data_IF_212381063368
#
_entry.id   IF_212381063368
#
_cell.length_a   1.000
_cell.length_b   1.000
_cell.length_c   1.000
_cell.angle_alpha   90.00
_cell.angle_beta   90.00
_cell.angle_gamma   90.00
#
_symmetry.space_group_name_H-M   'P 1'
#
loop_
_entity.id
_entity.type
_entity.pdbx_description
1 polymer ?
#
# COMPACT_ATOMS: atom_id res chain seq x y z
N UNK A 1 24.82 -4.04 33.41
CA UNK A 1 25.66 -4.11 34.70
C UNK A 1 26.58 -5.01 34.51
N UNK A 2 27.34 -4.92 35.25
CA UNK A 2 28.81 -5.95 35.38
C UNK A 2 28.58 -6.54 36.81
N UNK A 3 28.72 -8.33 36.63
CA UNK A 3 28.97 -9.03 37.60
C UNK A 3 30.09 -8.85 38.89
N UNK A 4 30.98 -8.33 38.34
CA UNK A 4 32.35 -8.53 39.24
C UNK A 4 31.91 -7.17 40.22
N UNK A 5 31.47 -5.99 39.52
CA UNK A 5 31.03 -4.85 40.31
C UNK A 5 29.67 -4.20 40.39
N UNK A 6 28.45 -5.07 40.46
CA UNK A 6 27.13 -4.61 40.25
C UNK A 6 26.85 -3.26 41.02
N UNK A 7 26.16 -2.25 40.73
CA UNK A 7 25.86 -0.92 41.31
C UNK A 7 27.03 0.15 41.45
N UNK A 8 27.99 0.16 40.38
CA UNK A 8 28.90 1.34 40.53
C UNK A 8 28.08 2.91 40.69
N UNK A 9 28.73 3.94 41.67
CA UNK A 9 28.04 5.37 41.36
C UNK A 9 27.73 5.67 40.21
N UNK A 10 28.41 5.27 39.02
CA UNK A 10 28.22 5.82 37.82
C UNK A 10 26.50 5.09 37.03
N UNK A 11 26.42 3.32 37.09
CA UNK A 11 25.34 3.25 37.34
C UNK A 11 23.73 3.70 38.01
N UNK A 12 24.49 3.66 39.40
CA UNK A 12 22.85 4.37 40.00
C UNK A 12 22.82 5.25 39.69
N UNK A 13 23.72 6.46 38.96
CA UNK A 13 23.16 7.80 38.42
C UNK A 13 22.60 7.61 37.22
N UNK A 14 22.52 6.72 36.68
CA UNK A 14 22.03 6.05 35.01
C UNK A 14 20.88 5.48 35.42
N UNK A 15 20.47 4.95 36.74
CA UNK A 15 19.40 3.70 36.54
C UNK A 15 18.37 5.59 37.25
N UNK A 16 18.96 6.46 37.79
CA UNK A 16 17.85 7.37 38.64
C UNK A 16 17.45 8.35 37.37
N UNK A 17 18.06 8.59 36.15
CA UNK A 17 18.11 8.86 34.95
C UNK A 17 16.85 8.31 34.26
N UNK A 18 17.27 7.49 33.88
CA UNK A 18 15.85 6.26 33.25
C UNK A 18 14.71 6.02 33.90
N UNK A 19 14.96 6.43 35.18
CA UNK A 19 13.52 6.50 36.44
C UNK A 19 12.26 7.06 35.79
N UNK A 20 12.76 8.34 35.11
CA UNK A 20 12.15 9.43 34.43
C UNK A 20 11.47 8.78 33.28
N UNK A 21 11.91 7.79 32.30
CA UNK A 21 11.55 7.21 31.37
C UNK A 21 10.36 5.96 32.29
N UNK A 22 8.87 6.40 32.24
CA UNK A 22 8.19 5.48 32.87
C UNK A 22 8.09 4.34 31.69
N UNK A 23 8.98 3.58 31.35
CA UNK A 23 8.89 2.27 30.37
C UNK A 23 9.32 1.14 31.49
N UNK A 24 8.72 0.25 30.77
CA UNK A 24 9.58 -1.71 31.78
C UNK A 24 11.16 -1.40 30.95
N UNK A 25 11.91 -1.33 32.64
CA UNK A 25 13.36 -1.82 32.30
C UNK A 25 13.64 -3.32 32.75
N UNK A 26 14.78 -4.23 32.03
CA UNK A 26 15.28 -5.17 32.28
C UNK A 26 16.98 -4.96 32.86
N UNK A 27 16.98 -5.74 33.85
CA UNK A 27 18.18 -5.82 34.16
C UNK A 27 19.08 -6.71 33.88
N UNK A 28 20.41 -6.33 33.01
CA UNK A 28 20.96 -7.59 32.29
C UNK A 28 22.62 -7.74 33.12
N UNK A 29 22.97 -8.47 33.93
CA UNK A 29 24.81 -8.89 35.07
C UNK A 29 24.82 -9.31 33.70
N UNK A 30 26.10 -9.02 33.05
CA UNK A 30 27.45 -9.15 32.33
C UNK A 30 28.51 -9.76 33.08
N UNK A 31 28.81 -11.13 32.58
CA UNK A 31 30.60 -11.65 33.32
C UNK A 31 30.13 -12.62 34.04
N UNK A 32 28.82 -12.94 34.13
CA UNK A 32 28.79 -14.46 34.79
C UNK A 32 29.16 -15.35 34.92
N UNK A 33 30.00 -15.25 33.95
CA UNK A 33 31.37 -16.56 33.77
C UNK A 33 32.30 -16.32 34.60
N UNK A 34 32.62 -14.91 35.62
CA UNK A 34 34.07 -14.56 36.50
C UNK A 34 33.32 -15.31 37.52
N UNK A 35 31.99 -16.01 37.96
CA UNK A 35 31.42 -16.54 39.30
C UNK A 35 31.45 -18.27 39.12
N UNK A 36 31.87 -18.55 39.98
CA UNK A 36 32.54 -20.41 39.87
C UNK A 36 31.26 -21.08 40.15
N UNK A 37 30.25 -20.63 41.15
CA UNK A 37 29.18 -21.35 41.16
C UNK A 37 27.76 -20.99 40.76
N UNK A 38 26.89 -22.14 40.90
CA UNK A 38 25.47 -21.65 40.45
C UNK A 38 25.05 -20.46 41.61
N UNK A 39 25.59 -21.04 43.03
CA UNK A 39 25.06 -20.28 44.35
C UNK A 39 25.30 -18.66 44.15
N UNK A 40 26.43 -18.59 44.30
CA UNK A 40 27.17 -17.18 43.45
C UNK A 40 26.44 -16.20 42.74
N UNK A 41 25.98 -16.76 41.34
CA UNK A 41 25.17 -16.34 40.62
C UNK A 41 24.10 -15.72 40.88
N UNK A 42 23.58 -16.66 41.94
CA UNK A 42 22.06 -16.44 42.41
C UNK A 42 22.18 -15.10 43.41
N UNK A 43 23.17 -15.12 44.49
CA UNK A 43 23.16 -14.49 45.05
C UNK A 43 23.82 -12.60 44.33
N UNK A 44 24.40 -13.19 43.18
CA UNK A 44 24.46 -11.45 42.64
C UNK A 44 23.18 -11.02 42.10
N UNK A 45 22.69 -12.26 41.67
CA UNK A 45 21.12 -11.81 40.84
C UNK A 45 20.15 -11.12 42.45
N UNK A 46 20.22 -11.81 43.53
CA UNK A 46 18.84 -11.20 44.17
C UNK A 46 20.02 -9.66 45.26
N UNK A 47 20.74 -9.45 45.26
CA UNK A 47 21.61 -8.55 45.41
C UNK A 47 21.45 -7.14 44.47
N UNK A 48 21.44 -7.73 42.93
CA UNK A 48 20.78 -6.90 41.91
C UNK A 48 19.29 -6.42 42.11
N UNK A 49 18.82 -7.35 42.03
CA UNK A 49 17.14 -7.19 42.44
C UNK A 49 16.84 -6.20 43.69
N UNK A 50 17.57 -6.66 44.93
CA UNK A 50 16.56 -6.00 46.08
C UNK A 50 17.49 -4.64 45.71
N UNK A 51 18.70 -4.41 45.32
CA UNK A 51 19.12 -2.61 45.11
C UNK A 51 18.77 -1.93 43.74
N UNK A 52 17.86 -2.72 43.02
CA UNK A 52 16.51 -2.46 41.67
C UNK A 52 15.62 -2.17 42.34
N UNK A 53 14.58 -2.77 43.43
CA UNK A 53 13.73 -2.40 43.85
C UNK A 53 13.66 -1.29 44.80
N UNK A 54 14.84 -0.90 45.85
CA UNK A 54 15.18 0.09 46.67
C UNK A 54 15.40 1.42 45.86
N UNK A 55 16.22 1.44 44.68
CA UNK A 55 16.27 2.63 44.08
C UNK A 55 15.50 2.92 43.10
N UNK A 56 15.12 1.99 42.27
CA UNK A 56 13.63 2.56 40.91
C UNK A 56 12.09 1.79 41.64
N UNK A 57 12.23 1.58 43.14
CA UNK A 57 10.88 1.50 43.38
C UNK A 57 10.19 -0.01 42.43
N UNK A 58 10.60 -1.11 41.94
CA UNK A 58 10.14 -1.71 41.06
C UNK A 58 9.74 -3.43 41.42
N UNK A 59 8.44 -3.51 41.71
CA UNK A 59 7.97 -4.53 42.85
C UNK A 59 8.17 -5.44 42.35
N UNK A 60 9.03 -6.11 41.37
CA UNK A 60 9.64 -7.31 40.93
C UNK A 60 10.75 -6.85 39.85
N UNK A 61 11.92 -6.37 39.77
CA UNK A 61 13.16 -6.11 38.70
C UNK A 61 13.54 -7.86 38.21
N UNK A 62 13.30 -7.84 36.94
CA UNK A 62 13.41 -8.52 36.01
C UNK A 62 15.09 -8.42 35.76
N UNK A 63 16.12 -9.54 36.62
CA UNK A 63 17.29 -9.80 36.56
C UNK A 63 17.77 -10.79 35.62
N UNK A 64 18.71 -10.97 35.29
CA UNK A 64 19.17 -11.82 34.01
C UNK A 64 20.75 -11.77 33.80
N UNK A 65 21.34 -12.76 34.57
CA UNK A 65 22.74 -12.88 34.14
C UNK A 65 23.18 -13.92 33.19
N UNK A 66 24.54 -13.11 32.56
CA UNK A 66 24.62 -13.55 30.99
C UNK A 66 26.18 -13.23 30.76
N UNK A 67 26.80 -14.70 30.26
CA UNK A 67 28.18 -14.33 29.59
C UNK A 67 28.24 -13.98 28.33
N UNK A 68 28.20 -12.84 28.20
CA UNK A 68 28.95 -12.20 26.74
C UNK A 68 29.85 -12.95 25.70
N UNK A 69 30.71 -13.88 26.74
CA UNK A 69 31.70 -14.26 26.08
C UNK A 69 31.81 -15.59 25.87
N UNK A 70 30.76 -16.17 26.55
CA UNK A 70 30.19 -17.64 25.83
C UNK A 70 29.32 -17.13 24.75
N UNK A 71 28.32 -16.01 24.72
CA UNK A 71 27.38 -16.28 23.62
C UNK A 71 28.51 -15.53 22.42
N UNK A 72 29.12 -14.96 22.16
CA UNK A 72 30.39 -14.37 21.51
C UNK A 72 30.73 -16.02 20.91
N UNK A 73 31.78 -17.02 21.70
CA UNK A 73 31.78 -18.09 21.28
C UNK A 73 30.87 -18.80 20.73
N UNK A 74 29.79 -18.97 21.30
CA UNK A 74 28.86 -19.95 21.12
C UNK A 74 28.58 -19.31 19.36
N UNK A 75 28.37 -18.07 18.82
CA UNK A 75 27.84 -17.64 17.49
C UNK A 75 28.71 -17.77 16.61
N UNK A 76 30.28 -17.91 16.64
CA UNK A 76 31.48 -17.46 16.14
C UNK A 76 31.50 -18.96 15.78
N UNK A 77 30.99 -20.47 16.64
CA UNK A 77 31.37 -21.59 16.58
C UNK A 77 30.25 -22.36 15.71
N UNK A 78 28.78 -21.48 15.73
CA UNK A 78 27.65 -21.86 14.72
C UNK A 78 27.78 -21.12 13.17
N UNK A 79 28.40 -19.81 13.04
CA UNK A 79 29.07 -18.98 12.19
C UNK A 79 30.09 -20.40 11.54
N UNK A 80 30.71 -20.99 11.72
CA UNK A 80 32.00 -21.15 10.98
C UNK A 80 33.35 -20.45 11.29
N UNK A 81 33.42 -19.94 11.91
CA UNK A 81 34.20 -18.57 11.50
C UNK A 81 35.13 -19.43 13.13
N UNK A 82 36.20 -19.40 12.79
CA UNK A 82 37.83 -20.13 13.67
C UNK A 82 38.03 -18.88 14.42
N UNK A 83 38.05 -18.36 15.45
CA UNK A 83 38.69 -17.00 16.20
C UNK A 83 40.28 -17.27 16.37
N UNK A 84 40.86 -18.31 15.88
CA UNK A 84 42.52 -18.69 15.78
C UNK A 84 43.18 -18.23 14.68
N UNK A 85 42.47 -17.22 13.43
CA UNK A 85 43.08 -17.01 12.67
C UNK A 85 43.13 -15.21 12.70
N UNK A 86 42.90 -14.64 13.91
CA UNK A 86 43.30 -13.79 14.17
C UNK A 86 44.59 -13.06 14.97
N UNK A 87 45.52 -14.05 15.44
CA UNK A 87 46.36 -14.05 16.10
C UNK A 87 47.67 -14.08 15.40
N UNK A 88 47.59 -14.84 14.17
CA UNK A 88 48.84 -15.71 13.49
C UNK A 88 48.99 -14.57 12.11
N UNK A 89 49.87 -13.35 12.19
CA UNK A 89 50.00 -12.77 10.54
C UNK A 89 50.75 -13.74 9.69
N UNK A 90 49.92 -14.86 8.74
CA UNK A 90 50.85 -15.65 7.51
C UNK A 90 49.61 -15.37 6.20
N UNK A 91 50.20 -14.91 5.19
CA UNK A 91 48.76 -15.44 4.17
C UNK A 91 48.47 -16.66 3.46
N UNK A 92 47.23 -17.12 3.24
CA UNK A 92 46.76 -18.31 2.40
C UNK A 92 45.04 -18.64 2.26
N UNK A 93 44.75 -18.88 1.11
CA UNK A 93 43.52 -18.10 0.81
C UNK A 93 42.16 -18.09 0.95
N UNK A 94 41.35 -16.72 0.83
CA UNK A 94 40.18 -17.17 1.09
C UNK A 94 39.40 -18.05 0.54
N UNK A 95 38.28 -18.63 0.85
CA UNK A 95 37.10 -19.63 -0.09
C UNK A 95 36.20 -18.87 -0.51
N UNK A 96 36.77 -18.02 -1.77
CA UNK A 96 35.76 -17.65 -2.70
C UNK A 96 34.50 -18.43 -2.92
N UNK A 97 33.43 -18.47 -2.63
CA UNK A 97 32.21 -18.07 -3.24
C UNK A 97 30.75 -18.08 -3.35
N UNK A 98 30.38 -17.15 -3.15
CA UNK A 98 28.68 -16.83 -3.00
C UNK A 98 28.39 -15.33 -3.57
N UNK A 99 28.35 -15.46 -5.17
CA UNK A 99 27.52 -14.31 -5.94
C UNK A 99 26.28 -14.47 -5.51
N UNK A 100 25.39 -13.57 -5.33
CA UNK A 100 23.71 -13.58 -5.19
C UNK A 100 23.30 -12.94 -4.52
N UNK A 101 22.67 -11.52 -4.73
CA UNK A 101 21.10 -10.79 -4.56
C UNK A 101 20.67 -10.51 -3.13
N UNK A 102 20.01 -9.18 -3.19
CA UNK A 102 19.07 -8.88 -1.95
C UNK A 102 18.21 -9.45 -1.45
N UNK A 103 17.70 -10.52 -1.48
CA UNK A 103 16.70 -11.47 -1.38
C UNK A 103 16.99 -12.39 0.34
N UNK A 104 18.31 -12.70 0.48
CA UNK A 104 19.20 -13.82 1.31
C UNK A 104 18.75 -12.87 3.32
N UNK A 105 18.66 -11.80 3.50
CA UNK A 105 18.68 -11.20 4.35
C UNK A 105 17.42 -11.62 5.21
N UNK A 106 16.28 -12.55 5.31
CA UNK A 106 14.99 -12.97 5.73
C UNK A 106 15.54 -14.93 6.18
N UNK A 107 16.46 -15.32 5.27
CA UNK A 107 16.62 -16.24 6.21
C UNK A 107 17.65 -17.07 6.90
N UNK A 108 18.48 -16.21 6.91
CA UNK A 108 19.67 -16.41 7.87
C UNK A 108 19.89 -16.08 9.22
N UNK A 109 19.14 -15.47 10.14
CA UNK A 109 18.90 -15.53 11.32
C UNK A 109 18.25 -16.47 11.93
N UNK A 110 17.06 -17.47 11.12
CA UNK A 110 16.89 -19.08 11.54
C UNK A 110 17.75 -20.00 11.46
N UNK A 111 18.83 -19.84 11.07
CA UNK A 111 19.95 -20.27 11.20
C UNK A 111 21.01 -20.78 11.74
N UNK A 112 20.89 -19.66 12.38
CA UNK A 112 22.02 -19.24 13.57
C UNK A 112 21.61 -19.60 14.79
N UNK A 113 20.10 -19.80 15.41
CA UNK A 113 19.21 -19.92 16.40
C UNK A 113 19.46 -21.76 16.95
N UNK A 114 20.07 -22.40 17.60
CA UNK A 114 19.87 -23.45 18.14
C UNK A 114 18.55 -23.37 18.97
N UNK A 115 17.68 -24.88 18.10
CA UNK A 115 16.98 -25.25 19.62
C UNK A 115 17.29 -26.39 20.27
N UNK A 116 17.08 -25.93 21.42
CA UNK A 116 17.60 -26.67 22.98
C UNK A 116 18.17 -28.08 22.48
N UNK A 117 18.92 -28.34 22.42
CA UNK A 117 19.40 -29.75 22.54
C UNK A 117 20.45 -29.57 23.73
N UNK A 118 20.23 -30.52 24.88
CA UNK A 118 20.53 -31.02 25.84
C UNK A 118 22.09 -29.67 26.25
N UNK A 119 22.10 -28.98 27.07
CA UNK A 119 22.39 -28.25 27.92
C UNK A 119 22.34 -26.40 27.54
N UNK A 120 21.53 -25.92 28.21
CA UNK A 120 20.86 -24.16 27.69
C UNK A 120 22.79 -23.49 28.54
N UNK A 121 22.43 -22.93 27.04
CA UNK A 121 23.85 -22.28 27.41
C UNK A 121 23.05 -20.87 28.62
N UNK A 122 24.11 -19.98 28.93
CA UNK A 122 23.42 -18.81 30.12
C UNK A 122 23.01 -17.84 28.78
N UNK A 123 22.72 -17.96 27.64
CA UNK A 123 22.33 -16.73 26.50
C UNK A 123 21.08 -16.90 26.77
N UNK A 124 20.09 -18.10 27.06
CA UNK A 124 19.28 -18.78 26.51
C UNK A 124 18.05 -17.71 27.36
N UNK A 125 18.36 -17.67 28.43
CA UNK A 125 17.33 -17.06 29.30
C UNK A 125 17.08 -15.36 28.84
N UNK A 126 17.90 -14.51 28.30
CA UNK A 126 18.05 -12.76 28.43
C UNK A 126 16.75 -13.67 26.97
N UNK A 127 17.41 -14.03 25.80
CA UNK A 127 16.92 -14.51 24.30
C UNK A 127 14.86 -14.91 24.69
N UNK A 128 14.99 -16.10 25.24
CA UNK A 128 13.72 -16.31 25.95
C UNK A 128 12.51 -15.11 26.62
N UNK A 129 13.29 -14.40 27.31
CA UNK A 129 12.62 -13.49 27.93
C UNK A 129 11.95 -12.21 26.97
N UNK A 130 13.57 -11.52 25.99
CA UNK A 130 12.81 -10.74 25.16
C UNK A 130 11.68 -11.38 24.03
N UNK A 131 11.98 -12.65 23.49
CA UNK A 131 11.01 -12.66 22.76
C UNK A 131 9.51 -13.11 23.17
N UNK A 132 9.78 -13.76 24.86
CA UNK A 132 8.42 -13.51 25.78
C UNK A 132 7.71 -12.07 25.67
N UNK A 133 8.83 -11.00 26.13
CA UNK A 133 8.40 -9.59 25.71
C UNK A 133 7.61 -9.17 24.80
N UNK A 134 8.45 -9.22 23.68
CA UNK A 134 7.77 -8.81 22.30
C UNK A 134 6.82 -9.62 21.45
N UNK A 135 6.77 -11.29 21.58
CA UNK A 135 5.63 -11.60 20.92
C UNK A 135 4.47 -12.57 22.12
N UNK A 136 5.01 -12.06 23.40
CA UNK A 136 3.27 -12.66 24.13
C UNK A 136 3.97 -14.28 24.54
N UNK A 137 3.95 -15.18 25.83
CA UNK A 137 3.93 -15.90 26.58
C UNK A 137 4.18 -15.76 28.01
N UNK A 138 3.94 -14.70 28.32
CA UNK A 138 3.74 -14.78 29.91
C UNK A 138 2.66 -14.07 29.89
N UNK A 139 2.29 -12.97 31.48
CA UNK A 139 0.93 -12.21 31.75
C UNK A 139 1.68 -10.73 31.54
N UNK A 140 1.22 -10.02 30.31
CA UNK A 140 2.16 -8.44 29.99
C UNK A 140 2.85 -8.51 28.53
N UNK A 141 3.42 -9.56 28.00
CA UNK A 141 4.14 -9.76 26.98
C UNK A 141 3.40 -9.49 25.92
N UNK A 142 4.05 -8.47 24.84
CA UNK A 142 2.65 -8.46 23.85
C UNK A 142 2.22 -7.53 23.58
N UNK A 143 1.65 -7.26 24.54
CA UNK A 143 0.58 -5.79 25.17
C UNK A 143 1.15 -4.68 24.70
N UNK A 144 2.43 -4.37 24.48
CA UNK A 144 2.79 -3.27 23.94
C UNK A 144 2.44 -3.20 22.22
N UNK A 145 2.77 -4.38 21.53
CA UNK A 145 2.92 -4.30 20.11
C UNK A 145 1.16 -3.97 20.44
N UNK A 146 0.02 -5.26 20.38
CA UNK A 146 -1.22 -5.15 20.55
C UNK A 146 -1.83 -3.34 20.72
N UNK A 147 -1.48 -3.13 21.56
CA UNK A 147 -1.61 -1.66 22.40
C UNK A 147 -1.57 -0.48 21.27
N UNK A 148 -0.35 -0.35 20.65
CA UNK A 148 0.54 0.76 19.38
C UNK A 148 -0.07 -0.10 17.99
N UNK A 149 -0.57 -1.58 18.10
CA UNK A 149 -1.23 -1.50 16.46
C UNK A 149 -2.56 -2.01 16.45
N UNK A 150 -3.37 -1.93 17.34
CA UNK A 150 -4.78 -1.67 17.58
C UNK A 150 -5.34 -0.27 16.99
N UNK A 151 -5.20 0.79 17.41
CA UNK A 151 -5.36 1.73 16.64
C UNK A 151 -5.32 1.96 15.27
N UNK A 152 -4.02 2.10 14.60
CA UNK A 152 -3.62 1.98 13.11
C UNK A 152 -4.51 0.88 12.73
N UNK A 153 -4.55 -0.40 12.96
CA UNK A 153 -5.78 -1.36 12.16
C UNK A 153 -7.30 -1.16 12.61
N UNK A 154 -7.80 -0.59 13.52
CA UNK A 154 -8.76 -0.33 13.41
C UNK A 154 -8.97 1.27 12.22
N UNK A 155 -8.58 2.17 12.33
CA UNK A 155 -8.23 3.18 11.32
C UNK A 155 -8.27 2.59 9.93
N UNK A 156 -7.34 1.42 9.47
CA UNK A 156 -7.40 0.60 8.93
C UNK A 156 -8.61 0.47 8.33
N UNK A 157 -9.40 -0.18 9.03
CA UNK A 157 -10.70 -1.19 8.74
C UNK A 157 -11.60 0.05 8.72
N UNK A 158 -11.68 1.00 9.62
CA UNK A 158 -12.48 2.05 9.15
C UNK A 158 -12.69 2.69 7.70
N UNK A 159 -11.37 3.08 7.27
CA UNK A 159 -10.86 3.53 5.98
C UNK A 159 -11.62 2.55 4.77
N UNK A 160 -11.28 1.33 5.28
CA UNK A 160 -11.18 0.54 4.34
C UNK A 160 -12.93 0.05 3.83
N UNK A 161 -13.47 0.34 4.94
CA UNK A 161 -15.01 -0.18 4.83
C UNK A 161 -15.83 1.42 4.68
N UNK A 162 -15.31 2.38 5.42
CA UNK A 162 -15.76 3.67 4.59
C UNK A 162 -15.88 3.84 2.91
N UNK A 163 -14.40 3.61 2.09
CA UNK A 163 -14.28 3.59 0.88
C UNK A 163 -14.85 2.45 0.23
N UNK A 164 -14.83 1.38 0.75
CA UNK A 164 -15.91 0.34 0.15
C UNK A 164 -17.30 0.60 0.18
N UNK A 165 -17.73 1.17 0.90
CA UNK A 165 -19.07 1.67 1.14
C UNK A 165 -19.72 2.62 -0.21
N UNK A 166 -19.04 3.72 -0.30
CA UNK A 166 -18.95 4.82 -0.99
C UNK A 166 -18.09 4.52 -2.53
N UNK A 167 -17.25 3.66 -2.51
CA UNK A 167 -17.14 3.06 -3.63
C UNK A 167 -18.57 1.86 -4.58
N UNK A 168 -19.05 1.46 -4.02
CA UNK A 168 -20.36 0.42 -4.11
C UNK A 168 -21.75 1.54 -4.39
N UNK A 169 -21.50 2.81 -3.76
CA UNK A 169 -22.67 3.96 -4.32
C UNK A 169 -22.18 4.24 -5.54
N UNK A 170 -20.83 4.85 -5.70
CA UNK A 170 -20.49 5.39 -6.92
C UNK A 170 -20.55 4.42 -7.74
N UNK A 171 -20.55 2.75 -7.77
CA UNK A 171 -20.73 2.08 -9.09
C UNK A 171 -22.11 1.72 -9.41
N UNK A 172 -23.06 2.22 -8.53
CA UNK A 172 -24.69 1.75 -8.22
C UNK A 172 -24.82 3.28 -9.60
N UNK A 173 -24.30 4.47 -9.03
CA UNK A 173 -24.79 5.46 -9.64
C UNK A 173 -24.08 5.15 -11.22
N UNK A 174 -23.45 5.29 -11.45
CA UNK A 174 -22.91 5.18 -12.55
C UNK A 174 -23.08 4.07 -13.19
N UNK A 175 -23.67 2.92 -13.06
CA UNK A 175 -24.40 2.36 -14.20
C UNK A 175 -25.68 2.43 -13.81
N UNK A 176 -26.58 3.17 -13.09
CA UNK A 176 -27.72 3.66 -13.73
C UNK A 176 -27.45 4.65 -15.17
N UNK A 177 -26.87 5.85 -14.82
CA UNK A 177 -26.01 6.60 -15.47
C UNK A 177 -25.82 6.28 -17.04
N UNK A 178 -25.05 5.38 -17.06
CA UNK A 178 -24.66 4.21 -18.56
C UNK A 178 -26.14 3.72 -18.91
N UNK A 179 -26.73 2.63 -17.63
CA UNK A 179 -28.29 2.78 -18.69
C UNK A 179 -29.17 3.78 -18.98
N UNK A 180 -29.08 5.10 -18.54
CA UNK A 180 -29.96 6.22 -19.16
C UNK A 180 -28.96 6.88 -20.33
N UNK A 181 -28.02 6.67 -20.72
CA UNK A 181 -26.87 6.97 -21.55
C UNK A 181 -27.82 6.15 -22.97
N UNK A 182 -27.41 4.73 -22.65
CA UNK A 182 -28.38 3.99 -23.44
C UNK A 182 -29.38 3.97 -24.01
N UNK A 183 -30.04 4.24 -23.21
CA UNK A 183 -31.87 4.60 -23.12
C UNK A 183 -31.35 5.93 -24.20
N UNK A 184 -31.33 6.87 -24.36
CA UNK A 184 -31.30 8.03 -24.75
C UNK A 184 -30.34 7.56 -26.17
N UNK A 185 -29.47 6.94 -26.04
CA UNK A 185 -29.03 6.77 -27.45
C UNK A 185 -29.65 5.65 -28.47
N UNK A 186 -31.09 4.65 -27.94
CA UNK A 186 -31.84 3.99 -28.43
C UNK A 186 -32.97 5.15 -28.81
N UNK A 187 -33.31 6.30 -28.04
CA UNK A 187 -34.39 7.22 -28.71
C UNK A 187 -33.65 7.83 -29.92
N UNK A 188 -32.56 8.22 -29.89
CA UNK A 188 -32.21 8.76 -30.75
C UNK A 188 -32.21 8.28 -32.12
N UNK A 189 -31.73 6.74 -32.35
CA UNK A 189 -31.36 6.08 -33.27
C UNK A 189 -32.90 5.75 -33.81
N UNK A 190 -33.91 5.51 -33.39
CA UNK A 190 -35.15 5.65 -33.24
C UNK A 190 -35.71 6.66 -34.20
N UNK A 191 -35.34 8.20 -33.46
CA UNK A 191 -36.16 9.23 -33.97
C UNK A 191 -34.77 9.85 -35.19
N UNK A 192 -33.65 9.20 -35.44
CA UNK A 192 -33.14 9.61 -36.64
C UNK A 192 -33.92 8.83 -37.81
N UNK A 193 -34.00 7.86 -37.83
CA UNK A 193 -34.48 6.71 -38.51
C UNK A 193 -36.26 7.34 -39.38
N UNK A 194 -37.20 7.69 -37.95
CA UNK A 194 -37.97 8.20 -38.27
C UNK A 194 -38.01 9.47 -39.40
N UNK A 195 -36.95 10.65 -38.88
CA UNK A 195 -36.75 11.42 -39.55
C UNK A 195 -36.34 11.67 -40.71
N UNK A 196 -35.61 10.30 -40.98
CA UNK A 196 -34.93 9.86 -42.70
C UNK A 196 -35.98 9.89 -43.60
N UNK A 197 -37.09 8.86 -42.89
CA UNK A 197 -38.57 8.35 -43.81
C UNK A 197 -39.32 9.32 -43.81
N UNK A 198 -39.78 10.05 -42.97
CA UNK A 198 -40.62 11.61 -43.16
C UNK A 198 -39.71 12.55 -44.17
N UNK A 199 -38.60 12.82 -44.36
CA UNK A 199 -37.56 13.41 -45.31
C UNK A 199 -37.72 13.09 -46.13
N UNK A 200 -37.71 11.47 -47.04
CA UNK A 200 -37.44 10.90 -48.17
C UNK A 200 -39.10 11.29 -48.54
N UNK A 201 -39.95 11.33 -47.37
CA UNK A 201 -41.66 10.97 -48.10
C UNK A 201 -41.91 13.12 -48.56
N UNK A 202 -41.43 13.65 -48.02
CA UNK A 202 -41.75 15.42 -48.27
C UNK A 202 -40.49 15.53 -49.18
N UNK A 203 -39.53 15.30 -49.44
CA UNK A 203 -38.26 15.01 -50.82
C UNK A 203 -39.19 14.37 -52.12
N UNK A 204 -40.20 13.30 -51.92
CA UNK A 204 -40.94 12.86 -53.22
C UNK A 204 -41.91 13.81 -53.31
N UNK A 205 -43.14 14.08 -52.30
CA UNK A 205 -43.83 15.17 -52.47
C UNK A 205 -43.18 16.54 -53.05
N UNK A 206 -42.57 16.51 -52.60
CA UNK A 206 -42.13 18.26 -53.42
C UNK A 206 -41.36 17.65 -55.19
N UNK A 207 -40.57 16.64 -55.05
CA UNK A 207 -40.62 16.38 -56.86
C UNK A 207 -41.65 16.13 -57.39
N UNK A 208 -43.17 15.88 -56.91
CA UNK A 208 -44.13 15.85 -57.72
C UNK A 208 -44.52 16.89 -58.10
N UNK A 209 -44.98 17.99 -56.71
CA UNK A 209 -45.30 19.51 -57.29
C UNK A 209 -44.20 19.96 -57.81
N UNK A 210 -42.74 19.77 -58.46
CA UNK A 210 -41.65 20.63 -59.10
C UNK A 210 -41.67 19.97 -60.70
N UNK A 211 -42.16 18.77 -60.58
CA UNK A 211 -42.57 18.35 -61.70
C UNK A 211 -43.88 18.87 -62.71
N UNK A 212 -45.03 19.35 -61.67
CA UNK A 212 -46.22 19.91 -62.21
C UNK A 212 -45.65 21.16 -62.60
N UNK A 213 -44.75 21.87 -61.79
CA UNK A 213 -44.55 23.05 -62.11
C UNK A 213 -43.65 23.59 -63.71
N UNK A 214 -42.57 22.40 -63.36
CA UNK A 214 -41.67 22.28 -64.72
C UNK A 214 -42.80 22.49 -66.09
N UNK A 215 -43.48 21.14 -66.19
CA UNK A 215 -44.22 21.08 -66.93
C UNK A 215 -45.09 22.27 -67.32
N UNK A 216 -45.71 23.18 -66.50
CA UNK A 216 -46.06 24.12 -66.39
C UNK A 216 -45.68 25.27 -67.08
N UNK A 217 -44.58 25.49 -66.61
CA UNK A 217 -43.46 26.71 -67.16
C UNK A 217 -42.96 26.36 -68.58
N UNK A 218 -42.85 25.14 -68.78
CA UNK A 218 -42.20 24.53 -70.20
C UNK A 218 -43.34 24.78 -71.19
N UNK A 219 -44.98 24.99 -70.86
CA UNK A 219 -46.08 25.16 -71.93
C UNK A 219 -46.04 26.29 -71.87
N UNK A 220 -45.97 27.02 -71.04
CA UNK A 220 -45.93 28.91 -71.27
C UNK A 220 -44.54 28.79 -71.98
N UNK A 221 -43.35 28.99 -71.68
CA UNK A 221 -42.11 29.11 -72.25
C UNK A 221 -42.30 28.99 -73.93
N UNK A 222 -42.89 27.52 -74.31
CA UNK A 222 -43.74 27.17 -75.30
C UNK A 222 -44.58 28.22 -76.57
N UNK A 223 -45.56 28.66 -75.02
CA UNK A 223 -46.14 29.31 -75.83
C UNK A 223 -46.03 31.09 -76.25
N UNK A 224 -45.05 31.11 -75.23
CA UNK A 224 -44.32 32.48 -75.29
C UNK A 224 -42.91 32.54 -76.88
N UNK A 225 -42.43 31.75 -76.96
CA UNK A 225 -41.08 31.56 -77.78
C UNK A 225 -41.48 30.66 -79.18
N UNK A 226 -42.74 30.89 -79.70
CA UNK A 226 -42.91 30.82 -81.35
C UNK A 226 -42.93 31.58 -81.85
N UNK A 227 -42.16 31.28 -82.75
CA UNK A 227 -41.72 31.99 -84.24
C UNK A 227 -42.81 32.64 -84.63
N UNK A 228 -44.41 32.23 -84.67
CA UNK A 228 -45.43 32.84 -85.05
C UNK A 228 -45.84 34.18 -83.94
N UNK A 229 -45.25 34.56 -82.82
CA UNK A 229 -44.99 35.37 -81.73
C UNK A 229 -43.87 36.29 -82.03
N UNK A 230 -42.92 36.11 -82.73
CA UNK A 230 -41.60 37.05 -83.23
C UNK A 230 -42.12 38.59 -83.14
N UNK A 231 -43.11 39.36 -83.35
CA UNK A 231 -43.69 40.65 -83.59
C UNK A 231 -44.24 41.07 -82.38
N UNK A 232 -44.74 40.29 -81.29
CA UNK A 232 -45.07 40.48 -79.88
C UNK A 232 -43.78 40.13 -79.18
N UNK A 233 -42.31 39.58 -79.11
CA UNK A 233 -41.43 39.27 -78.62
C UNK A 233 -40.76 41.00 -78.51
N UNK A 234 -40.63 41.30 -80.03
CA UNK A 234 -40.17 42.43 -80.19
C UNK A 234 -40.86 43.85 -79.47
N UNK A 235 -42.19 43.42 -79.20
CA UNK A 235 -42.57 44.86 -78.83
C UNK A 235 -42.78 44.47 -76.97
N UNK A 236 -42.24 43.73 -76.38
CA UNK A 236 -42.41 43.27 -75.23
C UNK A 236 -40.79 43.83 -74.88
N UNK A 237 -39.73 43.67 -75.54
CA UNK A 237 -38.18 43.98 -75.70
C UNK A 237 -38.20 45.08 -75.92
N UNK A 238 -39.34 45.54 -76.23
CA UNK A 238 -38.81 47.63 -76.67
C UNK A 238 -39.55 47.92 -75.46
N UNK A 239 -40.22 47.27 -74.55
CA UNK A 239 -40.58 47.93 -73.46
C UNK A 239 -42.45 48.27 -73.35
N UNK A 240 -42.81 47.65 -74.00
CA UNK A 240 -44.84 47.92 -74.20
C UNK A 240 -45.47 46.61 -73.13
N UNK A 241 -46.05 46.88 -72.42
CA UNK A 241 -46.17 46.11 -71.10
C UNK A 241 -47.93 45.46 -71.43
N UNK A 242 -48.77 45.63 -72.81
CA UNK A 242 -49.99 45.43 -73.15
C UNK A 242 -49.77 43.81 -73.15
N UNK A 243 -50.34 42.99 -72.25
CA UNK A 243 -50.57 41.48 -72.59
C UNK A 243 -52.10 41.13 -73.69
N UNK A 244 -51.92 40.25 -74.28
CA UNK A 244 -53.05 40.26 -75.28
C UNK A 244 -53.58 38.69 -74.72
N UNK A 245 -52.98 37.73 -73.84
CA UNK A 245 -53.77 36.91 -73.35
C UNK A 245 -54.90 36.75 -71.75
N UNK A 246 -56.33 37.01 -72.51
CA UNK A 246 -57.25 36.46 -71.37
C UNK A 246 -57.32 35.45 -71.39
#
# INVERSE_FOLDING_TARGET
>A
MSADRPFSESEVRFLEYIRQWQKKVVFVVNKADILESVDEVDAVKEFVADNAQRILRLDRPAVIAVSSRAALRAKLAAAGISLTSLSDGEGGPAPSSAQGGPARIRRHWRRYWPLPSTGDPPTLGLERQVSNFLIGGSEGGGEGVRLKLQTPLFVADALLGGGGRQLAVDLEAARAELEGVKLVGRQLAKFRSEMEKDAASQRAALQQVLSEVLVRAERFVDQTVQLSNAPLLVSIAAGNREYPFR
#
